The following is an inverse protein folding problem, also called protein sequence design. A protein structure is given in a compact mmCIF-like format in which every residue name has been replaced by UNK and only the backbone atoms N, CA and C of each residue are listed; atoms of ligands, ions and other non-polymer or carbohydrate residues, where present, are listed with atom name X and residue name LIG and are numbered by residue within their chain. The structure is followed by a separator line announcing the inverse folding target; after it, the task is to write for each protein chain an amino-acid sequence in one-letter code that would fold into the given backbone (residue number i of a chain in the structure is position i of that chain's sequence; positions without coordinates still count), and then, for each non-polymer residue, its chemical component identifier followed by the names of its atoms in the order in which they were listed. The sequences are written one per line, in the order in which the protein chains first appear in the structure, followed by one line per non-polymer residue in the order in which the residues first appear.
data_IF_504783800112
#
_entry.id   IF_504783800112
#
_cell.length_a   1.000
_cell.length_b   1.000
_cell.length_c   1.000
_cell.angle_alpha   90.00
_cell.angle_beta   90.00
_cell.angle_gamma   90.00
#
_symmetry.space_group_name_H-M   'P 1'
#
loop_
_entity.id
_entity.type
_entity.pdbx_description
1 polymer ?
#
# COMPACT_ATOMS: atom_id res chain seq x y z
N UNK A 1 -18.96 -1.03 -26.42
CA UNK A 1 -18.79 -2.14 -24.95
C UNK A 1 -17.49 -2.44 -24.82
N UNK A 2 -17.26 -2.33 -23.61
CA UNK A 2 -17.85 -2.79 -22.05
C UNK A 2 -17.04 -1.49 -21.13
N UNK A 3 -17.97 -0.70 -21.09
CA UNK A 3 -18.27 -0.02 -19.37
C UNK A 3 -18.11 -1.32 -18.50
N UNK A 4 -16.48 -1.54 -18.40
CA UNK A 4 -16.23 -2.77 -17.35
C UNK A 4 -16.06 -1.61 -15.52
N UNK A 5 -17.10 -2.42 -14.93
CA UNK A 5 -17.12 -1.57 -13.81
C UNK A 5 -15.75 -1.33 -13.35
N UNK A 6 -15.18 -0.36 -12.89
CA UNK A 6 -14.41 0.45 -12.43
C UNK A 6 -14.28 0.50 -10.86
N UNK A 7 -13.24 -0.12 -10.58
CA UNK A 7 -13.25 0.32 -9.05
C UNK A 7 -11.57 0.20 -8.30
N UNK A 8 -11.91 0.90 -6.91
CA UNK A 8 -10.74 0.85 -5.87
C UNK A 8 -10.23 -0.56 -5.37
N UNK A 9 -9.26 -0.90 -5.58
CA UNK A 9 -8.76 -2.26 -4.76
C UNK A 9 -8.14 -1.88 -3.73
N UNK A 10 -8.31 -2.50 -2.38
CA UNK A 10 -7.89 -2.14 -0.97
C UNK A 10 -7.27 -3.63 -0.70
N UNK A 11 -5.48 -3.61 -0.99
CA UNK A 11 -4.73 -4.88 -0.80
C UNK A 11 -3.98 -4.60 0.42
N UNK A 12 -4.30 -5.50 1.02
CA UNK A 12 -3.95 -5.94 2.68
C UNK A 12 -2.34 -6.77 2.04
N UNK A 13 -1.72 -6.01 2.94
CA UNK A 13 -0.28 -6.47 3.09
C UNK A 13 0.12 -7.06 4.18
N UNK A 14 0.43 -8.27 4.67
CA UNK A 14 1.10 -8.93 6.08
C UNK A 14 0.07 -9.08 6.97
N UNK A 15 -1.13 -9.25 7.14
CA UNK A 15 -2.31 -9.32 7.63
C UNK A 15 -2.80 -8.37 8.61
N UNK A 16 -3.68 -7.71 8.25
CA UNK A 16 -4.17 -6.50 8.81
C UNK A 16 -5.31 -6.56 9.24
N UNK A 17 -5.82 -6.58 10.22
CA UNK A 17 -7.20 -6.62 10.87
C UNK A 17 -8.02 -6.55 9.88
N UNK A 18 -9.42 -7.10 9.93
CA UNK A 18 -10.13 -6.47 8.82
C UNK A 18 -11.38 -5.82 9.23
N UNK A 19 -11.22 -5.53 10.82
CA UNK A 19 -12.56 -4.11 10.58
C UNK A 19 -11.40 -3.04 10.03
N UNK A 20 -10.25 -2.50 10.83
CA UNK A 20 -9.48 -1.44 9.74
C UNK A 20 -9.79 -1.69 8.15
N UNK A 21 -9.41 -2.53 7.61
CA UNK A 21 -9.73 -2.95 6.22
C UNK A 21 -11.11 -2.23 5.67
N UNK A 22 -11.86 -2.46 6.56
CA UNK A 22 -13.37 -2.54 6.22
C UNK A 22 -13.70 -0.69 6.16
N UNK A 23 -13.39 -0.15 7.26
CA UNK A 23 -12.75 1.10 7.65
C UNK A 23 -12.78 1.94 6.63
N UNK A 24 -11.60 1.55 6.35
CA UNK A 24 -10.86 1.97 4.66
C UNK A 24 -11.12 2.05 3.73
N UNK A 25 -11.94 1.06 3.23
CA UNK A 25 -12.77 0.76 2.41
C UNK A 25 -13.98 1.57 1.92
N UNK A 26 -15.04 1.68 2.92
CA UNK A 26 -16.00 2.29 3.49
C UNK A 26 -15.69 3.85 3.08
N UNK A 27 -14.60 4.43 3.82
CA UNK A 27 -13.95 6.30 3.64
C UNK A 27 -14.26 6.05 2.06
N UNK A 28 -12.84 5.55 1.65
CA UNK A 28 -12.52 5.48 -0.18
C UNK A 28 -13.96 5.39 -0.80
N UNK A 29 -14.56 4.32 -0.60
CA UNK A 29 -15.88 4.56 -1.25
C UNK A 29 -16.96 5.72 -1.26
N UNK A 30 -16.83 6.12 0.29
CA UNK A 30 -17.92 7.31 0.29
C UNK A 30 -17.37 8.68 0.21
N UNK A 31 -15.95 8.52 -0.27
CA UNK A 31 -15.22 9.71 -0.89
C UNK A 31 -15.30 10.21 -2.23
N UNK A 32 -14.84 8.79 -2.93
CA UNK A 32 -14.68 9.07 -4.17
C UNK A 32 -16.10 8.99 -4.80
N UNK A 33 -16.39 7.97 -4.09
CA UNK A 33 -17.90 7.52 -4.39
C UNK A 33 -17.77 6.22 -5.77
N UNK A 34 -16.75 5.67 -5.84
CA UNK A 34 -16.30 4.87 -6.43
C UNK A 34 -16.29 3.26 -6.01
N UNK A 35 -17.20 2.08 -6.42
CA UNK A 35 -17.19 0.68 -5.62
C UNK A 35 -15.57 0.68 -5.38
N UNK A 36 -15.75 0.42 -3.77
CA UNK A 36 -14.07 0.02 -3.59
C UNK A 36 -14.54 -1.47 -3.12
N UNK A 37 -13.00 -2.49 -2.82
CA UNK A 37 -13.36 -4.01 -2.67
C UNK A 37 -11.55 -4.31 -2.03
N UNK A 38 -11.53 -4.70 -0.70
CA UNK A 38 -10.94 -5.45 -0.35
C UNK A 38 -10.56 -6.86 -0.65
N UNK A 39 -9.20 -6.98 -0.80
CA UNK A 39 -8.83 -8.15 -2.01
C UNK A 39 -7.82 -9.16 -0.51
N UNK A 40 -7.78 -10.33 -1.10
CA UNK A 40 -7.40 -11.60 -0.20
C UNK A 40 -6.01 -10.82 0.41
N UNK A 41 -5.57 -11.01 1.95
CA UNK A 41 -4.31 -10.56 1.94
C UNK A 41 -3.02 -11.32 1.10
N UNK A 42 -1.90 -10.21 0.58
CA UNK A 42 -0.54 -11.18 -0.16
C UNK A 42 0.33 -10.47 1.20
N UNK A 43 1.33 -11.83 0.79
CA UNK A 43 2.37 -12.22 1.79
C UNK A 43 3.39 -10.45 0.98
N UNK A 44 3.51 -9.89 2.34
CA UNK A 44 4.73 -8.67 2.24
C UNK A 44 6.07 -9.50 1.82
N UNK A 45 6.79 -8.60 0.73
CA UNK A 45 7.57 -8.83 -0.08
C UNK A 45 9.05 -8.66 0.60
N UNK A 46 9.69 -10.28 0.62
CA UNK A 46 11.14 -9.89 1.50
C UNK A 46 11.89 -9.53 0.72
N UNK A 47 12.30 -9.73 -0.60
CA UNK A 47 12.88 -8.86 -1.38
C UNK A 47 12.80 -7.19 -0.82
N UNK A 48 11.96 -6.76 -0.11
CA UNK A 48 11.66 -5.56 -0.24
C UNK A 48 12.39 -4.62 1.22
N UNK A 49 12.69 -5.92 2.02
CA UNK A 49 12.81 -6.07 3.70
C UNK A 49 14.61 -5.35 3.27
N UNK A 50 15.02 -4.01 4.31
CA UNK A 50 16.49 -3.82 4.30
C UNK A 50 16.85 -4.32 5.97
N UNK A 51 17.61 -5.48 6.06
CA UNK A 51 18.09 -5.55 7.18
C UNK A 51 19.05 -4.71 8.08
N UNK A 52 19.33 -3.49 7.41
CA UNK A 52 20.04 -2.50 7.61
C UNK A 52 19.21 -1.52 8.08
N UNK A 53 17.76 -1.27 8.10
CA UNK A 53 17.22 -0.62 8.73
C UNK A 53 16.00 -1.11 9.42
N UNK A 54 15.93 -2.46 9.48
CA UNK A 54 14.50 -2.88 9.78
C UNK A 54 13.47 -2.67 9.17
N UNK A 55 13.31 -2.26 7.90
CA UNK A 55 12.59 -1.94 7.78
C UNK A 55 12.06 -2.11 6.08
N UNK A 56 11.18 -1.84 5.03
CA UNK A 56 10.58 -2.35 4.04
C UNK A 56 11.21 -1.18 3.23
N UNK A 57 11.81 -1.63 1.91
CA UNK A 57 11.72 0.24 0.74
C UNK A 57 10.10 -0.14 0.18
N UNK A 58 9.52 0.83 -0.04
CA UNK A 58 8.16 1.34 -0.67
C UNK A 58 8.37 0.82 -2.23
N UNK A 59 9.33 1.21 -3.09
CA UNK A 59 9.78 1.08 -4.40
C UNK A 59 9.47 -0.72 -4.64
N UNK A 60 9.90 -1.42 -4.10
CA UNK A 60 9.73 -2.64 -4.73
C UNK A 60 7.72 -3.39 -4.37
N UNK A 61 7.62 -2.58 -3.33
CA UNK A 61 6.06 -2.85 -2.88
C UNK A 61 5.34 -1.99 -3.98
N UNK A 62 5.51 -0.83 -3.96
CA UNK A 62 4.67 0.03 -5.61
C UNK A 62 4.93 -0.95 -6.85
N UNK A 63 5.82 -1.42 -7.04
CA UNK A 63 6.00 -2.23 -8.30
C UNK A 63 5.03 -3.66 -8.11
N UNK A 64 5.08 -4.38 -7.07
CA UNK A 64 4.45 -5.53 -6.82
C UNK A 64 3.12 -5.26 -7.10
N UNK A 65 2.81 -4.51 -5.98
CA UNK A 65 0.94 -4.00 -6.37
C UNK A 65 0.91 -3.42 -7.73
N UNK A 66 1.21 -2.75 -8.02
CA UNK A 66 0.92 -2.47 -9.93
C UNK A 66 1.17 -3.78 -10.77
N UNK A 67 1.82 -4.58 -9.88
CA UNK A 67 1.83 -6.22 -10.83
C UNK A 67 0.47 -6.94 -10.71
N UNK A 68 0.01 -6.47 -9.18
CA UNK A 68 -1.24 -7.60 -8.80
C UNK A 68 -2.43 -6.43 -8.85
N UNK A 69 -2.29 -5.87 -9.62
CA UNK A 69 -3.75 -5.17 -9.56
C UNK A 69 -4.38 -5.39 -11.03
N UNK A 70 -5.96 -5.78 -10.39
CA UNK A 70 -6.88 -6.15 -10.96
C UNK A 70 -7.24 -5.47 -12.34
N UNK A 71 -7.52 -6.37 -13.45
CA UNK A 71 -7.68 -5.61 -14.29
C UNK A 71 -9.09 -4.69 -14.43
N UNK A 72 -9.99 -4.90 -13.83
CA UNK A 72 -10.89 -3.68 -13.34
C UNK A 72 -10.83 -2.79 -12.49
N UNK A 73 -9.70 -2.68 -11.73
CA UNK A 73 -9.11 -1.88 -10.65
C UNK A 73 -8.55 -0.46 -11.40
N UNK A 74 -9.45 0.77 -10.82
CA UNK A 74 -8.49 2.04 -12.19
C UNK A 74 -7.33 2.30 -10.88
N UNK A 75 -6.57 1.74 -9.50
CA UNK A 75 -6.16 2.35 -8.63
C UNK A 75 -6.35 0.89 -7.56
N UNK A 76 -5.22 0.88 -6.97
CA UNK A 76 -4.67 0.10 -6.24
C UNK A 76 -3.96 0.28 -5.05
N UNK A 77 -4.81 0.10 -3.49
CA UNK A 77 -3.86 0.82 -2.26
C UNK A 77 -3.41 -0.33 -1.76
N UNK A 78 -2.51 -0.35 -1.37
CA UNK A 78 -1.90 -1.46 -0.24
C UNK A 78 -1.91 -0.82 1.48
N UNK A 79 -2.36 -1.56 1.95
CA UNK A 79 -2.57 -1.69 3.39
C UNK A 79 -0.99 -2.75 3.55
N UNK A 80 -0.45 -2.00 4.83
CA UNK A 80 0.18 -2.79 5.56
C UNK A 80 1.10 -1.91 7.16
N UNK A 81 0.97 -2.65 8.05
CA UNK A 81 0.95 -2.49 9.74
C UNK A 81 2.62 -1.89 9.44
N UNK A 82 3.31 -2.53 8.68
CA UNK A 82 4.77 -2.78 8.96
C UNK A 82 5.40 -1.64 8.03
N UNK A 83 6.63 -1.02 8.96
CA UNK A 83 7.44 0.12 8.73
C UNK A 83 7.92 0.01 7.60
N UNK A 84 7.55 0.94 6.54
CA UNK A 84 7.90 1.83 5.44
C UNK A 84 9.15 2.76 4.79
N UNK A 85 9.91 2.33 4.06
CA UNK A 85 10.74 3.85 3.76
C UNK A 85 11.20 4.06 2.61
N UNK A 86 11.56 5.46 2.13
CA UNK A 86 11.72 5.51 0.28
C UNK A 86 13.42 6.26 1.01
N UNK A 87 14.39 6.37 -0.54
CA UNK A 87 15.79 6.27 -0.42
C UNK A 87 16.21 7.90 0.37
N UNK A 88 14.78 8.72 0.16
CA UNK A 88 15.20 10.25 1.09
C UNK A 88 14.49 10.49 2.51
N UNK A 89 13.80 9.72 2.35
CA UNK A 89 12.67 9.94 3.97
C UNK A 89 12.99 8.61 5.37
N UNK A 90 13.20 8.78 5.92
CA UNK A 90 13.51 7.06 7.30
C UNK A 90 12.17 6.50 7.74
N UNK A 91 10.99 7.91 7.17
CA UNK A 91 9.80 6.82 7.44
C UNK A 91 8.48 8.08 6.33
N UNK A 92 7.88 6.49 6.22
CA UNK A 92 6.47 7.26 5.45
C UNK A 92 4.99 6.83 5.65
N UNK A 93 4.25 7.53 5.90
CA UNK A 93 3.34 6.84 6.50
C UNK A 93 2.39 6.48 4.88
N UNK A 94 2.73 7.23 3.93
CA UNK A 94 2.38 6.34 2.85
C UNK A 94 3.39 7.05 1.38
N UNK A 95 3.30 6.13 0.26
CA UNK A 95 4.00 6.82 -1.03
C UNK A 95 3.20 6.40 -2.03
N UNK A 96 3.04 7.35 -2.83
CA UNK A 96 2.12 7.02 -4.11
C UNK A 96 3.16 7.67 -5.20
N UNK A 97 2.79 6.39 -6.16
CA UNK A 97 3.37 6.89 -7.57
C UNK A 97 2.07 7.50 -8.39
N UNK A 98 2.61 8.40 -9.43
CA UNK A 98 1.35 9.10 -10.14
C UNK A 98 1.78 9.20 -11.05
N UNK A 99 0.86 8.84 -12.47
CA UNK A 99 1.44 8.16 -13.66
C UNK A 99 2.17 7.14 -14.41
N UNK A 100 2.23 6.12 -13.25
CA UNK A 100 3.29 5.19 -13.16
C UNK A 100 2.93 4.62 -14.79
N UNK A 101 4.27 3.92 -15.55
CA UNK A 101 4.24 3.12 -16.87
C UNK A 101 3.32 2.22 -17.37
N UNK A 102 2.79 1.92 -16.71
CA UNK A 102 1.63 1.11 -16.87
C UNK A 102 0.35 1.15 -17.02
N UNK A 103 -0.11 1.49 -18.60
CA UNK A 103 -1.06 2.60 -19.50
C UNK A 103 -2.47 3.24 -18.67
N UNK A 104 -2.15 4.10 -18.07
CA UNK A 104 -3.83 4.52 -17.33
C UNK A 104 -3.31 4.68 -16.20
N UNK A 105 -2.86 5.70 -15.53
CA UNK A 105 -3.29 6.59 -14.18
C UNK A 105 -4.03 5.95 -12.99
N UNK A 106 -2.42 4.74 -13.19
CA UNK A 106 -1.99 4.03 -11.93
C UNK A 106 -1.85 5.11 -10.70
N UNK A 107 -3.03 5.48 -9.57
CA UNK A 107 -2.30 5.28 -8.88
C UNK A 107 -2.10 4.37 -7.12
N UNK A 108 -0.78 3.62 -7.06
CA UNK A 108 -0.33 2.99 -6.50
C UNK A 108 0.00 3.68 -4.97
N UNK A 109 -0.88 3.66 -3.79
CA UNK A 109 -0.28 3.63 -2.48
C UNK A 109 -0.04 2.92 -1.51
N UNK A 110 0.94 2.84 -0.28
CA UNK A 110 1.06 2.14 0.39
C UNK A 110 1.17 2.83 1.91
N UNK A 111 -0.57 2.64 2.64
CA UNK A 111 -0.10 3.08 4.08
C UNK A 111 0.05 2.05 5.36
N UNK A 112 0.70 2.99 6.31
CA UNK A 112 1.24 2.22 7.27
C UNK A 112 0.22 2.49 8.24
N UNK A 113 -0.80 1.41 8.44
CA UNK A 113 -1.24 1.74 10.15
C UNK A 113 -0.99 1.71 11.74
N UNK A 114 -0.80 3.02 12.29
CA UNK A 114 -0.04 3.21 13.72
C UNK A 114 0.35 1.90 14.27
N UNK A 115 1.49 2.08 14.37
CA UNK A 115 2.23 1.60 16.21
C UNK A 115 3.14 2.85 16.25
N UNK A 116 3.07 3.10 17.55
CA UNK A 116 4.28 3.87 18.25
C UNK A 116 5.61 3.68 17.67
N UNK A 117 6.20 4.17 17.02
CA UNK A 117 7.47 3.89 16.28
C UNK A 117 8.47 3.45 17.85
N UNK A 118 8.65 2.10 17.95
CA UNK A 118 9.46 1.64 18.92
C UNK A 118 10.82 2.38 18.80
N UNK A 119 10.86 3.92 19.63
CA UNK A 119 12.45 4.02 19.53
C UNK A 119 13.74 2.96 19.65
N UNK A 120 14.25 2.69 18.27
CA UNK A 120 15.44 1.92 18.37
C UNK A 120 16.63 3.12 19.06
N UNK A 121 17.28 2.77 20.20
CA UNK A 121 17.98 3.38 20.91
C UNK A 121 19.41 3.97 19.49
N UNK A 122 19.25 5.03 19.56
CA UNK A 122 20.44 5.60 19.02
C UNK A 122 21.92 4.79 19.51
N UNK A 123 22.40 4.16 19.89
CA UNK A 123 24.15 3.83 20.27
C UNK A 123 24.53 4.90 19.72
N UNK A 124 24.94 6.21 20.21
CA UNK A 124 25.92 6.61 20.05
C UNK A 124 27.12 6.25 20.57
N UNK A 125 27.96 6.09 19.85
CA UNK A 125 29.29 5.63 19.76
C UNK A 125 30.09 7.24 19.35
#
# INVERSE_FOLDING_TARGET
MRSGKKLIAVQPLGGIREDVLEVIAANLQAFFQIRTKVFPDLPMLEGAYSSHRSQYNCHPILKFLGASKPHDAIKIIGVTDIDLFIPILTYVFGEAELGGQCSGDLDVSACQSQRPAAHSPKTAF
#
